data_IF_187931369353
#
_entry.id   IF_187931369353
#
_cell.length_a   1.000
_cell.length_b   1.000
_cell.length_c   1.000
_cell.angle_alpha   90.00
_cell.angle_beta   90.00
_cell.angle_gamma   90.00
#
_symmetry.space_group_name_H-M   'P 1'
#
loop_
_entity.id
_entity.type
_entity.pdbx_description
1 polymer ?
#
# COMPACT_ATOMS: atom_id res chain seq x y z
N UNK A 1 11.82 -0.43 8.97
CA UNK A 1 10.35 -0.42 8.32
C UNK A 1 10.04 -1.98 8.66
N UNK A 2 10.36 -2.84 8.31
CA UNK A 2 10.06 -4.56 8.02
C UNK A 2 10.35 -4.77 9.74
N UNK A 3 11.23 -4.29 10.77
CA UNK A 3 11.38 -4.37 11.97
C UNK A 3 9.81 -4.28 12.35
N UNK A 4 9.26 -2.97 12.45
CA UNK A 4 8.16 -2.49 13.37
C UNK A 4 6.81 -3.50 12.26
N UNK A 5 6.96 -4.27 11.46
CA UNK A 5 5.97 -4.96 11.53
C UNK A 5 6.40 -6.55 12.30
N UNK A 6 8.13 -6.72 12.14
CA UNK A 6 8.36 -7.90 12.75
C UNK A 6 7.94 -7.79 14.27
N UNK A 7 8.10 -6.65 14.85
CA UNK A 7 7.01 -6.66 16.20
C UNK A 7 5.39 -6.45 16.37
N UNK A 8 5.29 -6.28 15.61
CA UNK A 8 3.30 -5.80 15.49
C UNK A 8 3.35 -7.54 15.79
N UNK A 9 2.18 -7.56 16.07
CA UNK A 9 1.28 -9.16 16.91
C UNK A 9 0.66 -9.74 15.44
N UNK A 10 0.60 -10.99 15.78
CA UNK A 10 -0.25 -11.41 14.17
C UNK A 10 -0.97 -12.45 14.87
N UNK A 11 -2.30 -13.20 14.20
CA UNK A 11 -2.46 -14.27 14.42
C UNK A 11 -2.06 -15.51 15.19
N UNK A 12 -2.30 -16.04 17.26
CA UNK A 12 -1.61 -17.16 17.51
C UNK A 12 -0.06 -17.03 17.31
N UNK A 13 0.80 -15.57 16.95
CA UNK A 13 1.68 -15.70 17.11
C UNK A 13 2.49 -16.28 15.89
N UNK A 14 1.54 -16.42 14.74
CA UNK A 14 1.65 -17.72 13.51
C UNK A 14 3.25 -17.14 13.23
N UNK A 15 3.40 -15.99 12.56
CA UNK A 15 4.67 -15.42 11.54
C UNK A 15 4.24 -15.42 10.45
N UNK A 16 3.52 -16.08 10.07
CA UNK A 16 3.24 -16.53 8.23
C UNK A 16 4.11 -15.54 7.41
N UNK A 17 4.11 -14.00 7.54
CA UNK A 17 4.33 -12.92 6.51
C UNK A 17 5.45 -13.47 6.45
N UNK A 18 5.87 -13.04 4.94
CA UNK A 18 7.17 -12.81 4.26
C UNK A 18 7.28 -11.78 3.89
N UNK A 19 8.79 -10.38 3.82
CA UNK A 19 8.75 -9.40 2.97
C UNK A 19 9.84 -9.27 2.01
N UNK A 20 9.50 -8.78 0.60
CA UNK A 20 10.40 -9.04 -0.40
C UNK A 20 11.33 -7.26 -0.35
N UNK A 21 11.91 -6.79 -0.53
CA UNK A 21 12.45 -5.58 -0.93
C UNK A 21 12.57 -5.68 -2.21
N UNK A 22 11.89 -4.39 -2.90
CA UNK A 22 12.70 -4.08 -4.09
C UNK A 22 12.43 -2.65 -4.50
N UNK A 23 14.51 -2.24 -4.68
CA UNK A 23 15.02 -1.45 -4.69
C UNK A 23 15.95 -1.58 -5.68
N UNK A 24 16.37 -2.50 -6.08
CA UNK A 24 16.72 -2.15 -7.68
C UNK A 24 16.32 -1.30 -8.49
N UNK A 25 16.74 -0.24 -9.78
CA UNK A 25 16.49 0.23 -11.01
C UNK A 25 15.80 -0.82 -11.33
N UNK A 26 16.20 -2.20 -12.18
CA UNK A 26 15.41 -2.76 -12.95
C UNK A 26 14.07 -3.56 -12.38
N UNK A 27 14.44 -4.09 -10.98
CA UNK A 27 13.01 -4.72 -10.66
C UNK A 27 12.02 -3.85 -10.20
N UNK A 28 12.64 -2.82 -9.91
CA UNK A 28 11.25 -1.25 -9.60
C UNK A 28 10.70 -1.12 -11.05
N UNK A 29 11.84 -1.08 -11.92
CA UNK A 29 11.20 -0.74 -13.33
C UNK A 29 9.79 -1.82 -13.71
N UNK A 30 10.21 -3.21 -13.58
CA UNK A 30 10.15 -4.28 -14.08
C UNK A 30 8.26 -4.55 -13.39
N UNK A 31 8.47 -3.80 -12.11
CA UNK A 31 7.25 -4.12 -11.27
C UNK A 31 6.00 -3.02 -11.74
N UNK A 32 6.74 -1.58 -11.66
CA UNK A 32 5.57 -0.86 -12.03
C UNK A 32 4.91 -0.49 -12.57
N UNK A 33 4.88 -1.62 -13.78
CA UNK A 33 3.92 -1.23 -14.68
C UNK A 33 2.33 -2.48 -14.26
N UNK A 34 3.23 -2.97 -13.55
CA UNK A 34 2.28 -4.34 -12.92
C UNK A 34 0.84 -3.67 -11.89
N UNK A 35 1.17 -2.76 -11.67
CA UNK A 35 0.56 -2.11 -10.63
C UNK A 35 -0.89 -1.24 -11.06
N UNK A 36 -1.86 -1.01 -10.34
CA UNK A 36 -2.79 -0.42 -10.60
C UNK A 36 -2.85 0.92 -9.54
N UNK A 37 -3.32 2.14 -9.99
CA UNK A 37 -2.98 2.86 -9.27
C UNK A 37 -4.67 3.89 -9.35
N UNK A 38 -4.59 4.46 -8.10
CA UNK A 38 -5.83 5.65 -7.44
C UNK A 38 -7.42 5.38 -8.44
N UNK A 39 -8.13 4.23 -7.80
CA UNK A 39 -9.09 3.35 -8.77
C UNK A 39 -9.84 4.93 -8.87
N UNK A 40 -10.22 5.81 -8.41
CA UNK A 40 -11.33 6.79 -8.38
C UNK A 40 -10.90 8.30 -9.11
N UNK A 41 -9.28 7.64 -9.82
CA UNK A 41 -9.12 9.29 -10.79
C UNK A 41 -8.76 8.27 -12.40
N UNK A 42 -9.49 8.10 -12.75
CA UNK A 42 -10.01 7.14 -13.82
C UNK A 42 -9.09 7.45 -15.09
N UNK A 43 -8.37 9.07 -15.21
CA UNK A 43 -7.78 9.66 -16.27
C UNK A 43 -6.01 9.47 -15.86
N UNK A 44 -5.94 9.50 -14.56
CA UNK A 44 -4.31 9.16 -14.06
C UNK A 44 -3.97 7.48 -14.11
N UNK A 45 -3.15 7.63 -14.91
CA UNK A 45 -2.15 6.03 -15.23
C UNK A 45 -1.03 5.87 -14.38
N UNK A 46 -1.44 6.73 -13.18
CA UNK A 46 -0.04 6.69 -12.01
C UNK A 46 1.32 7.72 -12.10
N UNK A 47 1.71 7.60 -11.15
CA UNK A 47 3.25 8.60 -11.16
C UNK A 47 3.93 8.65 -12.57
N UNK A 48 4.24 10.11 -13.09
CA UNK A 48 5.11 9.84 -13.99
C UNK A 48 6.30 9.35 -13.76
N UNK A 49 7.50 9.73 -14.65
CA UNK A 49 8.65 9.10 -15.06
C UNK A 49 9.16 10.49 -14.48
N UNK A 50 10.10 10.39 -12.76
CA UNK A 50 10.68 11.20 -11.75
C UNK A 50 10.05 11.47 -10.41
N UNK A 51 8.42 10.89 -10.69
CA UNK A 51 7.60 10.90 -9.53
C UNK A 51 7.06 9.38 -9.10
N UNK A 52 7.84 8.20 -9.57
CA UNK A 52 7.71 6.87 -9.27
C UNK A 52 8.08 6.96 -8.00
N UNK A 53 7.08 5.92 -7.09
CA UNK A 53 8.20 5.21 -5.78
C UNK A 53 9.59 4.67 -6.36
N UNK A 54 10.44 4.80 -5.22
CA UNK A 54 11.52 4.49 -5.39
C UNK A 54 12.22 3.26 -4.96
N UNK A 55 11.28 2.58 -4.18
CA UNK A 55 11.14 1.59 -3.99
C UNK A 55 9.81 0.78 -3.69
N UNK A 56 9.83 -0.56 -3.21
CA UNK A 56 8.56 -1.33 -2.37
C UNK A 56 8.95 -2.23 -1.79
N UNK A 57 7.85 -2.59 -0.66
CA UNK A 57 7.82 -3.99 -0.05
C UNK A 57 6.75 -4.44 -0.48
N UNK A 58 6.96 -5.94 -0.80
CA UNK A 58 5.94 -7.01 -1.02
C UNK A 58 5.33 -7.43 -0.12
N UNK A 59 4.38 -7.90 0.43
CA UNK A 59 3.88 -8.76 1.64
C UNK A 59 3.04 -9.76 1.09
N UNK A 60 4.17 -11.18 1.56
CA UNK A 60 4.17 -12.21 1.11
C UNK A 60 3.57 -13.11 2.09
N UNK A 61 2.60 -14.05 1.71
CA UNK A 61 2.04 -15.01 2.48
C UNK A 61 1.97 -16.01 1.90
N UNK A 62 1.59 -17.52 2.59
CA UNK A 62 1.41 -18.89 2.20
C UNK A 62 -0.14 -18.51 1.01
N UNK A 63 0.02 -19.31 -0.15
CA UNK A 63 -1.28 -19.45 -0.75
C UNK A 63 -3.01 -19.66 -0.29
N UNK A 64 -2.87 -20.28 0.96
CA UNK A 64 -4.12 -20.75 1.46
C UNK A 64 -4.81 -18.87 2.10
N UNK A 65 -5.92 -19.18 1.77
CA UNK A 65 -7.33 -17.83 2.48
C UNK A 65 -7.74 -18.09 3.57
N UNK A 66 -7.25 -16.87 4.42
CA UNK A 66 -7.62 -16.83 5.76
C UNK A 66 -7.94 -15.42 6.58
N UNK A 67 -9.06 -15.52 6.91
CA UNK A 67 -9.53 -13.96 7.31
C UNK A 67 -8.21 -13.45 8.58
N UNK A 68 -7.85 -14.19 9.23
CA UNK A 68 -6.91 -13.77 10.04
C UNK A 68 -4.98 -13.29 9.22
N UNK A 69 -5.06 -14.13 8.64
CA UNK A 69 -4.51 -13.56 8.00
C UNK A 69 -3.77 -11.94 7.09
N UNK A 70 -5.21 -12.11 6.75
CA UNK A 70 -5.02 -10.55 6.10
C UNK A 70 -5.65 -9.57 7.18
N UNK A 71 -6.06 -9.95 8.50
CA UNK A 71 -5.68 -8.80 9.78
C UNK A 71 -4.39 -8.50 9.72
N UNK A 72 -3.52 -9.64 9.66
CA UNK A 72 -2.18 -10.05 9.44
C UNK A 72 -1.53 -9.38 8.84
N UNK A 73 -1.64 -8.67 7.54
CA UNK A 73 -1.10 -8.30 6.25
C UNK A 73 -1.35 -6.59 6.39
N UNK A 74 -2.66 -6.58 7.21
CA UNK A 74 -3.28 -5.04 7.41
C UNK A 74 -2.30 -4.18 8.89
N UNK A 75 -1.88 -5.22 9.47
CA UNK A 75 -1.22 -5.34 10.91
C UNK A 75 0.20 -4.34 10.39
N UNK A 76 0.61 -5.86 9.35
CA UNK A 76 1.93 -4.86 8.95
C UNK A 76 2.07 -4.02 8.29
N UNK A 77 1.23 -4.15 7.01
CA UNK A 77 1.49 -3.35 6.23
C UNK A 77 1.38 -1.68 7.20
N UNK A 78 0.31 -1.29 7.77
CA UNK A 78 0.14 0.30 8.71
C UNK A 78 1.32 0.33 9.59
N UNK A 79 1.72 -0.49 10.25
CA UNK A 79 3.17 -0.66 10.56
C UNK A 79 4.62 -0.35 9.85
N UNK A 80 4.46 -0.39 9.08
CA UNK A 80 5.23 -0.01 7.74
C UNK A 80 5.36 1.12 7.21
N UNK A 81 3.76 1.64 7.12
CA UNK A 81 3.39 2.80 6.68
C UNK A 81 3.87 3.86 7.54
N UNK A 82 3.36 3.72 8.88
CA UNK A 82 3.75 4.94 9.80
C UNK A 82 5.28 4.99 10.35
N UNK A 83 5.91 3.87 10.33
CA UNK A 83 7.77 3.91 10.49
C UNK A 83 7.91 4.34 9.35
N UNK A 84 7.36 4.42 8.13
CA UNK A 84 7.93 5.13 6.81
C UNK A 84 7.59 6.72 6.79
N UNK A 85 6.34 7.38 7.04
CA UNK A 85 5.90 8.70 7.57
C UNK A 85 6.84 9.19 8.73
N UNK A 86 7.68 8.81 10.06
CA UNK A 86 8.21 9.00 10.75
C UNK A 86 9.51 8.90 10.29
N UNK A 87 10.43 8.36 9.55
CA UNK A 87 11.32 8.61 8.62
C UNK A 87 11.08 9.83 7.32
N UNK A 88 10.27 11.10 7.10
CA UNK A 88 9.92 11.21 6.47
C UNK A 88 9.69 11.01 4.78
N UNK A 89 9.50 9.64 4.56
CA UNK A 89 9.17 9.11 3.57
C UNK A 89 7.50 9.14 3.44
N UNK A 90 6.96 8.97 1.86
CA UNK A 90 5.71 8.80 1.77
C UNK A 90 5.16 7.61 1.10
N UNK A 91 4.07 7.19 1.17
CA UNK A 91 3.76 6.05 0.13
C UNK A 91 2.21 5.51 -0.05
N UNK A 92 1.80 4.20 -0.76
CA UNK A 92 0.47 3.96 -1.00
C UNK A 92 0.88 1.97 -0.99
N UNK A 93 -0.31 1.97 -0.24
CA UNK A 93 -0.99 0.31 -0.06
C UNK A 93 -1.68 0.17 -1.48
N UNK A 94 -0.99 -1.12 -2.13
CA UNK A 94 -1.33 -1.41 -3.70
C UNK A 94 -1.99 -2.68 -3.69
N UNK A 95 -3.22 -3.01 -3.21
CA UNK A 95 -3.86 -4.57 -3.45
C UNK A 95 -4.37 -5.37 -5.03
N UNK A 96 -4.57 -4.05 -6.07
CA UNK A 96 -4.47 -4.27 -7.09
C UNK A 96 -3.56 -3.63 -8.13
N UNK A 97 -2.79 -5.34 -8.38
CA UNK A 97 -1.60 -5.86 -9.22
C UNK A 97 -1.95 -6.84 -10.13
N UNK A 98 -1.45 -6.73 -11.47
CA UNK A 98 -1.27 -8.16 -12.31
C UNK A 98 -0.49 -9.21 -11.57
N UNK A 99 -1.10 -10.19 -10.77
CA UNK A 99 -0.92 -11.24 -9.26
C UNK A 99 0.57 -12.13 -10.36
N UNK A 100 -0.13 -12.99 -11.57
CA UNK A 100 0.26 -14.02 -12.38
C UNK A 100 2.34 -13.95 -12.15
N UNK A 101 2.43 -12.13 -13.13
CA UNK A 101 3.45 -11.45 -13.70
C UNK A 101 4.21 -11.26 -12.08
N UNK A 102 4.07 -11.07 -11.05
CA UNK A 102 4.49 -9.88 -9.43
C UNK A 102 4.71 -11.48 -8.89
N UNK A 103 4.09 -12.22 -8.64
CA UNK A 103 4.12 -13.55 -8.40
C UNK A 103 5.17 -14.24 -8.98
N UNK A 104 5.43 -14.79 -10.34
CA UNK A 104 6.73 -15.50 -11.23
C UNK A 104 7.74 -14.82 -10.74
N UNK A 105 7.86 -13.15 -10.66
CA UNK A 105 9.08 -12.14 -10.29
C UNK A 105 9.28 -12.48 -9.01
N UNK A 106 8.49 -12.55 -8.04
CA UNK A 106 9.23 -12.27 -6.68
C UNK A 106 8.54 -13.04 -5.37
N UNK A 107 7.29 -13.96 -5.72
CA UNK A 107 7.59 -14.89 -4.82
C UNK A 107 8.18 -16.21 -4.92
N UNK A 108 8.42 -16.43 -3.56
CA UNK A 108 9.03 -17.87 -3.99
C UNK A 108 8.04 -19.24 -3.67
N UNK A 109 8.61 -20.32 -4.42
CA UNK A 109 7.19 -21.55 -4.05
C UNK A 109 6.76 -21.32 -2.82
N UNK A 110 5.27 -21.79 -3.07
CA UNK A 110 4.26 -21.86 -1.78
C UNK A 110 3.82 -20.46 -1.42
N UNK A 111 4.58 -19.79 -1.84
CA UNK A 111 4.12 -18.23 -1.18
C UNK A 111 3.62 -17.35 -2.74
N UNK A 112 2.71 -16.35 -2.06
CA UNK A 112 2.07 -15.11 -2.79
C UNK A 112 2.18 -13.75 -2.35
N UNK A 113 2.39 -12.93 -3.38
CA UNK A 113 2.20 -11.77 -2.78
C UNK A 113 0.85 -10.80 -2.40
N UNK A 114 0.67 -10.75 -1.54
CA UNK A 114 -0.86 -10.09 -0.80
C UNK A 114 -1.27 -8.59 -0.90
N UNK A 115 0.39 -7.62 -0.79
CA UNK A 115 -0.22 -6.14 -1.15
C UNK A 115 1.49 -5.99 -1.13
N UNK A 116 1.34 -4.98 -2.06
CA UNK A 116 2.73 -3.87 -2.42
C UNK A 116 2.40 -2.41 -1.59
N UNK A 117 3.19 -2.75 -1.15
CA UNK A 117 3.76 -1.25 -0.74
C UNK A 117 5.11 -0.06 -1.24
N UNK A 118 4.09 0.69 -1.95
CA UNK A 118 5.11 1.41 -2.83
C UNK A 118 5.67 2.59 -1.87
N UNK A 119 6.80 2.87 -2.22
CA UNK A 119 7.50 4.05 -0.98
C UNK A 119 8.58 4.92 -1.67
N UNK A 120 8.74 6.27 -1.22
CA UNK A 120 9.18 7.33 -1.54
C UNK A 120 9.15 8.54 -0.68
N UNK A 121 10.17 9.58 -1.50
CA UNK A 121 10.26 11.07 -1.06
C UNK A 121 8.93 11.64 -0.97
N UNK A 122 7.60 11.92 -0.62
CA UNK A 122 6.70 12.21 -0.91
C UNK A 122 7.12 13.57 -1.87
N UNK A 123 6.05 13.93 -2.89
CA UNK A 123 5.75 15.14 -3.72
C UNK A 123 4.36 15.66 -4.00
N UNK A 124 3.75 14.87 -4.37
CA UNK A 124 2.39 15.15 -3.94
C UNK A 124 2.22 15.63 -2.88
N UNK A 125 0.84 16.65 -2.84
CA UNK A 125 0.42 17.69 -1.76
C UNK A 125 -1.01 16.49 -1.19
N UNK A 126 -1.02 16.18 -0.07
CA UNK A 126 -2.35 15.43 0.36
C UNK A 126 -2.83 16.05 1.08
N UNK A 127 -4.19 16.85 1.04
CA UNK A 127 -5.28 16.98 2.34
C UNK A 127 -6.43 16.15 2.75
N UNK A 128 -6.50 16.03 4.21
CA UNK A 128 -7.76 15.67 3.95
C UNK A 128 -8.97 16.56 4.57
N UNK A 129 -10.24 16.06 3.57
CA UNK A 129 -10.94 17.30 4.23
C UNK A 129 -12.40 16.16 4.94
N UNK A 130 -13.40 16.90 5.17
CA UNK A 130 -14.56 16.23 5.67
C UNK A 130 -15.29 15.80 4.79
N UNK A 131 -16.06 14.96 4.26
CA UNK A 131 -16.93 13.98 3.58
C UNK A 131 -18.30 14.26 3.73
N UNK A 132 -18.94 14.87 2.37
CA UNK A 132 -20.08 15.69 2.51
C UNK A 132 -21.04 13.98 1.98
N UNK A 133 -21.69 14.11 3.20
CA UNK A 133 -22.65 13.08 2.91
C UNK A 133 -22.19 11.81 3.24
N UNK A 134 -21.96 11.02 2.10
CA UNK A 134 -21.55 9.82 2.38
C UNK A 134 -20.76 9.41 0.99
N UNK A 135 -20.15 10.60 0.21
CA UNK A 135 -19.28 10.74 -0.55
C UNK A 135 -17.74 10.88 -0.23
N UNK A 136 -17.14 9.71 -0.19
CA UNK A 136 -15.46 8.84 -0.41
C UNK A 136 -14.89 9.44 -1.19
N UNK A 137 -15.17 9.46 -2.47
CA UNK A 137 -14.44 9.82 -3.10
C UNK A 137 -13.44 10.69 -3.31
N UNK A 138 -12.01 10.22 -3.21
CA UNK A 138 -10.94 10.96 -3.59
C UNK A 138 -10.71 11.58 -4.43
N UNK A 139 -10.06 13.31 -4.87
CA UNK A 139 -10.50 13.83 -6.07
C UNK A 139 -8.91 15.06 -6.14
N UNK A 140 -8.77 15.32 -7.60
CA UNK A 140 -7.72 16.14 -7.43
C UNK A 140 -8.37 17.61 -8.05
N UNK A 141 -7.78 18.42 -7.41
CA UNK A 141 -7.72 19.75 -6.93
C UNK A 141 -7.19 20.42 -8.44
N UNK A 142 -7.42 21.81 -9.21
CA UNK A 142 -6.82 22.13 -9.87
C UNK A 142 -5.22 22.88 -10.33
N UNK A 143 -4.98 22.99 -8.72
CA UNK A 143 -3.20 23.17 -8.65
C UNK A 143 -3.00 22.10 -7.89
N UNK A 144 -3.52 20.80 -8.58
CA UNK A 144 -2.73 19.35 -8.35
C UNK A 144 -2.73 19.03 -6.82
N UNK A 145 -3.52 19.98 -6.02
CA UNK A 145 -3.65 18.98 -4.20
C UNK A 145 -4.70 17.84 -4.56
N UNK A 146 -3.93 16.66 -3.85
CA UNK A 146 -5.34 15.49 -3.66
C UNK A 146 -5.98 15.73 -2.26
N UNK A 147 -7.24 15.83 -2.78
CA UNK A 147 -8.21 15.52 -1.24
C UNK A 147 -8.69 14.22 -1.29
N UNK A 148 -8.31 13.94 0.37
CA UNK A 148 -8.95 12.69 0.64
C UNK A 148 -10.05 12.97 1.59
N UNK A 149 -11.52 12.88 1.64
CA UNK A 149 -12.81 12.85 2.16
C UNK A 149 -12.81 11.68 2.72
N UNK A 150 -13.04 12.35 4.21
CA UNK A 150 -12.59 11.07 5.61
C UNK A 150 -14.59 11.20 6.16
N UNK A 151 -14.85 10.61 6.57
CA UNK A 151 -16.75 10.47 7.52
C UNK A 151 -16.21 11.28 8.53
N UNK A 152 -16.87 11.95 9.22
CA UNK A 152 -17.15 12.81 10.91
C UNK A 152 -16.52 11.28 11.73
N UNK A 153 -15.92 11.85 12.84
CA UNK A 153 -15.55 10.59 14.04
C UNK A 153 -16.85 10.03 14.56
N UNK A 154 -17.90 11.02 14.40
CA UNK A 154 -19.46 10.48 15.48
C UNK A 154 -19.99 9.32 14.23
N UNK A 155 -20.10 9.14 12.86
CA UNK A 155 -20.09 8.42 11.94
C UNK A 155 -19.59 7.32 12.03
N UNK A 156 -18.37 7.10 12.95
CA UNK A 156 -17.62 6.37 12.68
C UNK A 156 -17.48 4.97 14.02
N UNK A 157 -18.55 5.93 15.07
CA UNK A 157 -18.35 5.77 16.32
C UNK A 157 -19.52 5.05 16.78
N UNK A 158 -20.19 3.55 16.78
CA UNK A 158 -21.48 3.06 17.23
C UNK A 158 -21.61 2.97 18.85
N UNK A 159 -22.60 3.70 19.16
CA UNK A 159 -23.00 3.36 20.27
C UNK A 159 -24.27 2.76 20.90
#
# INVERSE_FOLDING_TARGET
MVESARFSPSAGNMQRLRFRLVHEKEECEYLFPQLAWAGYLKDWQGPERGERPTSYILILSPQEKSALLDVDIGIAAQSIMLTAVAQGLGGCMLASFHQERTNARFAPEGMCVRLVLALGAPVEHVELCDAVGADIHYYRLPDGTHRVPKLPLDALIVK
#
